data_IF_134845435051
#
_entry.id   IF_134845435051
#
_cell.length_a   1.000
_cell.length_b   1.000
_cell.length_c   1.000
_cell.angle_alpha   90.00
_cell.angle_beta   90.00
_cell.angle_gamma   90.00
#
_symmetry.space_group_name_H-M   'P 1'
#
loop_
_entity.id
_entity.type
_entity.pdbx_description
1 polymer ?
#
# COMPACT_ATOMS: atom_id res chain seq x y z
N UNK A 1 -21.94 -17.45 23.42
CA UNK A 1 -23.05 -16.92 23.09
C UNK A 1 -23.93 -15.67 23.66
N UNK A 2 -24.02 -15.20 24.99
CA UNK A 2 -24.49 -13.83 25.62
C UNK A 2 -23.54 -12.57 25.16
N UNK A 3 -22.43 -12.55 25.01
CA UNK A 3 -21.69 -11.85 24.82
C UNK A 3 -22.31 -10.96 23.20
N UNK A 4 -22.40 -11.90 22.21
CA UNK A 4 -22.59 -11.35 20.86
C UNK A 4 -23.70 -10.85 21.15
N UNK A 5 -24.61 -10.96 21.84
CA UNK A 5 -25.91 -10.52 22.36
C UNK A 5 -25.86 -9.40 22.70
N UNK A 6 -25.40 -9.00 23.67
CA UNK A 6 -24.50 -7.84 24.73
C UNK A 6 -24.24 -6.96 23.83
N UNK A 7 -23.39 -7.30 22.65
CA UNK A 7 -23.19 -6.55 21.55
C UNK A 7 -24.05 -6.29 20.51
N UNK A 8 -24.47 -6.87 19.89
CA UNK A 8 -26.11 -6.51 19.00
C UNK A 8 -27.45 -5.43 19.94
N UNK A 9 -27.45 -6.07 21.47
CA UNK A 9 -28.16 -5.11 22.41
C UNK A 9 -27.53 -3.78 22.26
N UNK A 10 -26.17 -3.14 22.40
CA UNK A 10 -25.65 -2.11 23.02
C UNK A 10 -25.45 -1.41 21.16
N UNK A 11 -25.53 -2.02 20.25
CA UNK A 11 -25.84 -1.20 19.01
C UNK A 11 -26.89 -0.89 18.67
N UNK A 12 -27.93 -1.89 18.92
CA UNK A 12 -29.54 -1.30 18.83
C UNK A 12 -29.93 -0.16 19.78
N UNK A 13 -29.49 -0.20 20.95
CA UNK A 13 -29.60 0.62 22.04
C UNK A 13 -28.74 2.08 21.50
N UNK A 14 -27.72 2.02 20.83
CA UNK A 14 -26.73 3.48 20.49
C UNK A 14 -27.47 3.96 19.07
N UNK A 15 -28.39 3.48 18.30
CA UNK A 15 -29.32 3.60 16.72
C UNK A 15 -30.46 4.11 17.66
N UNK A 16 -31.34 3.16 18.47
CA UNK A 16 -32.26 4.07 18.99
C UNK A 16 -32.76 5.41 19.76
N UNK A 17 -31.55 5.79 20.70
CA UNK A 17 -31.28 6.29 21.40
C UNK A 17 -30.75 7.38 21.06
N UNK A 18 -29.96 7.60 19.96
CA UNK A 18 -29.49 8.51 18.82
C UNK A 18 -30.61 8.81 18.01
N UNK A 19 -31.38 8.00 17.81
CA UNK A 19 -32.94 8.63 16.61
C UNK A 19 -33.87 9.06 17.80
N UNK A 20 -33.97 8.62 19.03
CA UNK A 20 -34.90 9.50 19.76
C UNK A 20 -34.30 10.96 20.32
N UNK A 21 -33.30 11.20 20.31
CA UNK A 21 -32.11 12.31 20.75
C UNK A 21 -32.39 13.33 19.57
N UNK A 22 -33.10 12.88 18.71
CA UNK A 22 -33.22 13.69 17.27
C UNK A 22 -32.66 14.17 16.43
N UNK A 23 -31.33 13.17 16.63
CA UNK A 23 -29.99 13.14 15.72
C UNK A 23 -30.06 12.61 14.28
N UNK A 24 -29.71 12.99 13.49
CA UNK A 24 -30.10 12.07 12.12
C UNK A 24 -28.51 10.75 12.39
N UNK A 25 -29.01 9.83 11.50
CA UNK A 25 -28.40 8.47 10.97
C UNK A 25 -27.01 8.98 10.80
N UNK A 26 -26.61 9.75 10.69
CA UNK A 26 -24.85 9.80 9.92
C UNK A 26 -24.46 10.51 11.01
N UNK A 27 -24.81 11.20 12.10
CA UNK A 27 -24.46 11.47 13.95
C UNK A 27 -24.47 10.02 14.40
N UNK A 28 -25.49 9.56 14.39
CA UNK A 28 -25.77 7.90 14.84
C UNK A 28 -24.65 6.91 14.93
N UNK A 29 -24.02 7.01 13.72
CA UNK A 29 -22.99 6.23 13.45
C UNK A 29 -21.60 6.13 13.75
N UNK A 30 -21.51 7.61 14.81
CA UNK A 30 -20.46 7.56 15.57
C UNK A 30 -20.73 6.77 17.02
N UNK A 31 -21.69 6.91 17.63
CA UNK A 31 -22.34 6.36 18.72
C UNK A 31 -21.98 4.45 18.57
N UNK A 32 -22.64 3.98 17.31
CA UNK A 32 -22.63 2.87 16.95
C UNK A 32 -20.76 2.28 16.60
N UNK A 33 -20.06 3.74 16.00
CA UNK A 33 -18.75 3.41 16.03
C UNK A 33 -18.34 2.69 17.82
N UNK A 34 -18.61 3.60 18.02
CA UNK A 34 -17.37 3.97 19.50
C UNK A 34 -18.44 2.37 20.53
N UNK A 35 -19.51 1.95 19.94
CA UNK A 35 -19.57 0.23 20.45
C UNK A 35 -18.77 -0.63 19.73
N UNK A 36 -18.27 -0.21 18.69
CA UNK A 36 -17.05 -1.15 18.33
C UNK A 36 -16.11 -1.00 18.67
N UNK A 37 -15.78 0.12 18.86
CA UNK A 37 -14.16 0.22 19.28
C UNK A 37 -14.06 -0.47 20.72
N UNK A 38 -15.20 -0.33 22.03
CA UNK A 38 -15.36 -0.70 23.19
C UNK A 38 -15.20 -2.11 22.49
N UNK A 39 -16.59 -2.88 21.87
CA UNK A 39 -15.74 -4.04 21.75
C UNK A 39 -14.61 -4.62 21.28
N UNK A 40 -13.94 -4.18 20.56
CA UNK A 40 -12.58 -4.03 19.79
C UNK A 40 -11.50 -4.73 21.27
N UNK A 41 -11.77 -3.59 21.98
CA UNK A 41 -10.51 -2.99 23.13
C UNK A 41 -10.97 -3.88 24.63
N UNK A 42 -12.45 -4.49 24.38
CA UNK A 42 -12.87 -5.44 25.60
C UNK A 42 -12.44 -6.93 25.68
N UNK A 43 -12.62 -7.39 24.24
CA UNK A 43 -11.97 -8.84 23.69
C UNK A 43 -11.13 -9.48 24.07
N UNK A 44 -9.58 -8.81 24.00
CA UNK A 44 -8.79 -9.37 25.09
C UNK A 44 -8.70 -9.16 26.19
N UNK A 45 -9.40 -8.42 27.18
CA UNK A 45 -9.85 -8.21 28.70
C UNK A 45 -10.48 -9.21 29.28
N UNK A 46 -11.46 -10.02 28.21
CA UNK A 46 -12.17 -11.17 28.37
C UNK A 46 -11.83 -12.12 28.48
N UNK A 47 -10.02 -12.00 28.05
CA UNK A 47 -9.79 -13.23 27.81
C UNK A 47 -8.68 -13.65 29.49
N UNK A 48 -8.04 -12.60 29.74
CA UNK A 48 -7.54 -12.14 30.86
C UNK A 48 -8.59 -12.72 32.44
N UNK A 49 -9.64 -12.60 32.15
CA UNK A 49 -10.20 -12.45 33.43
C UNK A 49 -10.95 -14.23 33.36
N UNK A 50 -11.13 -14.52 32.45
CA UNK A 50 -11.48 -15.85 32.47
C UNK A 50 -10.59 -16.99 32.41
N UNK A 51 -9.53 -16.95 32.08
CA UNK A 51 -8.65 -18.23 32.37
C UNK A 51 -8.32 -18.89 33.51
N UNK A 52 -8.94 -18.30 34.29
CA UNK A 52 -9.25 -18.95 35.73
C UNK A 52 -10.24 -19.73 36.22
N UNK A 53 -11.08 -20.39 35.28
CA UNK A 53 -12.65 -20.99 35.35
C UNK A 53 -13.02 -22.05 34.57
N UNK A 54 -13.96 -22.72 34.73
CA UNK A 54 -14.25 -24.05 33.85
C UNK A 54 -14.59 -23.10 33.13
N UNK A 55 -15.49 -21.94 32.50
CA UNK A 55 -16.13 -21.31 31.25
C UNK A 55 -15.31 -20.74 30.74
N UNK A 56 -14.11 -20.45 30.36
CA UNK A 56 -13.58 -19.62 29.44
C UNK A 56 -13.36 -19.26 28.13
N UNK A 57 -13.73 -18.03 27.75
CA UNK A 57 -13.89 -18.05 26.08
C UNK A 57 -13.00 -18.77 25.43
N UNK A 58 -13.05 -20.08 24.93
CA UNK A 58 -11.80 -20.13 24.01
C UNK A 58 -11.51 -19.39 23.15
N UNK A 59 -10.12 -19.50 22.23
CA UNK A 59 -10.10 -18.57 21.01
C UNK A 59 -11.18 -18.39 19.92
N UNK A 60 -11.93 -19.39 20.06
CA UNK A 60 -13.02 -19.32 19.14
C UNK A 60 -14.04 -17.59 19.24
N UNK A 61 -14.11 -17.87 20.63
CA UNK A 61 -15.57 -16.86 21.35
C UNK A 61 -14.79 -15.41 21.17
N UNK A 62 -13.08 -15.57 21.19
CA UNK A 62 -12.35 -14.04 20.89
C UNK A 62 -12.53 -13.46 19.21
N UNK A 63 -12.15 -14.31 18.43
CA UNK A 63 -12.51 -14.44 17.37
C UNK A 63 -13.88 -13.58 16.97
N UNK A 64 -15.04 -14.48 17.32
CA UNK A 64 -16.09 -13.88 16.96
C UNK A 64 -16.19 -12.31 17.24
N UNK A 65 -16.21 -12.22 18.41
CA UNK A 65 -16.39 -10.69 19.01
C UNK A 65 -15.16 -9.90 18.41
N UNK A 66 -14.06 -9.94 17.59
CA UNK A 66 -13.31 -9.70 16.63
C UNK A 66 -14.26 -9.01 15.53
N UNK A 67 -14.65 -9.90 15.31
CA UNK A 67 -15.86 -9.92 13.71
C UNK A 67 -16.71 -9.30 13.91
N UNK A 68 -17.34 -9.68 15.11
CA UNK A 68 -18.62 -8.63 15.70
C UNK A 68 -18.17 -7.06 15.65
N UNK A 69 -16.68 -6.76 16.24
CA UNK A 69 -16.75 -5.37 16.34
C UNK A 69 -16.05 -4.89 14.55
N UNK A 70 -15.22 -5.78 13.96
CA UNK A 70 -15.54 -5.21 12.97
C UNK A 70 -16.84 -4.95 11.95
N UNK A 71 -17.83 -6.03 12.32
CA UNK A 71 -19.34 -6.20 11.71
C UNK A 71 -20.04 -4.63 11.73
N UNK A 72 -19.86 -4.64 13.03
CA UNK A 72 -20.14 -3.09 13.53
C UNK A 72 -19.50 -1.98 13.42
N UNK A 73 -18.62 -1.82 12.98
CA UNK A 73 -17.90 -0.75 12.38
C UNK A 73 -18.25 -0.43 10.88
N UNK A 74 -18.07 -1.95 10.02
CA UNK A 74 -19.12 -1.49 8.85
C UNK A 74 -20.39 -0.94 8.95
N UNK A 75 -21.30 -1.34 9.62
CA UNK A 75 -22.68 -0.59 10.22
C UNK A 75 -22.35 0.39 9.95
N UNK A 76 -21.34 1.11 11.26
CA UNK A 76 -21.32 2.31 11.16
C UNK A 76 -21.27 3.15 10.00
N UNK A 77 -20.26 2.65 9.29
CA UNK A 77 -19.87 2.85 7.76
C UNK A 77 -21.14 3.31 7.04
N UNK A 78 -21.72 2.18 6.75
CA UNK A 78 -23.46 2.41 6.05
C UNK A 78 -23.87 3.40 6.61
N UNK A 79 -24.19 3.80 7.89
CA UNK A 79 -24.96 4.80 7.85
C UNK A 79 -25.14 5.97 8.11
N UNK A 80 -23.47 6.05 7.44
CA UNK A 80 -23.21 7.47 7.30
C UNK A 80 -23.76 8.07 5.53
N UNK A 81 -24.39 7.11 5.01
CA UNK A 81 -25.18 7.30 4.40
C UNK A 81 -24.70 8.36 2.82
N UNK A 82 -23.82 7.56 2.40
CA UNK A 82 -22.99 8.21 1.45
C UNK A 82 -22.66 10.20 1.75
N UNK A 83 -22.52 10.53 2.63
CA UNK A 83 -21.70 11.31 2.92
C UNK A 83 -20.48 10.95 3.12
N UNK A 84 -19.48 11.40 1.94
CA UNK A 84 -18.05 11.25 2.24
C UNK A 84 -17.53 11.70 3.22
N UNK A 85 -18.00 13.11 4.12
CA UNK A 85 -16.92 13.21 5.16
C UNK A 85 -17.25 12.93 6.21
N UNK A 86 -18.60 12.27 6.75
CA UNK A 86 -19.30 11.63 7.28
C UNK A 86 -18.20 9.60 7.47
N UNK A 87 -18.37 9.03 6.36
CA UNK A 87 -17.52 7.94 5.63
C UNK A 87 -16.31 7.85 6.47
N UNK A 88 -15.20 9.26 5.75
CA UNK A 88 -14.04 9.38 6.21
C UNK A 88 -13.85 9.43 7.48
N UNK A 89 -14.65 10.48 8.20
CA UNK A 89 -14.15 10.33 9.84
C UNK A 89 -14.68 8.84 10.54
N UNK A 90 -15.42 7.91 10.18
CA UNK A 90 -15.77 6.89 10.84
C UNK A 90 -14.62 5.92 9.98
N UNK A 91 -13.97 5.57 8.93
CA UNK A 91 -12.88 5.27 8.85
C UNK A 91 -11.22 5.55 9.29
N UNK A 92 -11.25 6.49 9.46
CA UNK A 92 -9.60 7.54 10.06
C UNK A 92 -10.10 6.67 11.88
N UNK A 93 -11.46 7.33 12.77
CA UNK A 93 -11.31 6.70 13.80
C UNK A 93 -11.67 5.31 14.18
N UNK A 94 -11.64 4.21 12.97
CA UNK A 94 -11.92 2.91 13.43
C UNK A 94 -10.33 2.99 13.29
N UNK A 95 -9.89 2.72 11.96
CA UNK A 95 -7.95 3.07 12.17
C UNK A 95 -7.23 3.37 12.65
N UNK A 96 -7.69 4.18 13.92
CA UNK A 96 -7.08 4.83 14.87
C UNK A 96 -7.13 3.67 16.37
N UNK A 97 -8.06 3.58 16.25
CA UNK A 97 -8.51 2.11 17.36
C UNK A 97 -8.14 1.02 16.70
N UNK A 98 -7.95 0.24 15.84
CA UNK A 98 -7.54 -0.87 15.23
C UNK A 98 -5.80 -0.55 16.07
N UNK A 99 -5.18 0.92 15.34
CA UNK A 99 -3.67 0.87 15.34
C UNK A 99 -3.47 1.56 17.13
N UNK A 100 -4.28 1.44 17.91
CA UNK A 100 -4.48 1.79 19.36
C UNK A 100 -4.01 0.15 19.54
N UNK A 101 -4.66 -0.70 19.84
CA UNK A 101 -4.56 -2.32 19.74
C UNK A 101 -3.06 -2.57 19.39
N UNK A 102 -2.79 -2.43 18.29
CA UNK A 102 -1.86 -3.07 17.28
C UNK A 102 -0.42 -2.97 19.04
N UNK A 103 -0.51 -1.70 19.14
CA UNK A 103 0.52 -1.13 20.36
C UNK A 103 0.46 -1.85 21.54
N UNK A 104 -0.48 -2.82 21.82
CA UNK A 104 -0.29 -3.66 23.02
C UNK A 104 0.40 -5.21 22.97
N UNK A 105 1.22 -4.93 24.06
CA UNK A 105 2.01 -6.04 23.93
C UNK A 105 1.52 -7.60 23.82
N UNK A 106 -0.07 -8.04 24.65
CA UNK A 106 -0.66 -9.18 24.43
C UNK A 106 -1.41 -9.28 23.20
N UNK A 107 -0.62 -8.90 22.08
CA UNK A 107 -1.52 -9.54 21.05
C UNK A 107 -0.18 -10.28 19.92
N UNK A 108 -0.53 -11.65 19.78
CA UNK A 108 0.02 -12.77 19.09
C UNK A 108 0.71 -11.69 17.63
N UNK A 109 1.77 -12.33 17.47
CA UNK A 109 2.41 -11.72 15.91
C UNK A 109 2.40 -11.66 15.07
N UNK A 110 1.02 -12.91 14.58
CA UNK A 110 -0.12 -13.35 13.41
C UNK A 110 -1.29 -11.66 13.33
N UNK A 111 -1.88 -11.97 14.90
CA UNK A 111 -2.78 -11.02 14.95
C UNK A 111 -2.05 -9.43 14.92
N UNK A 112 -1.32 -9.05 15.41
CA UNK A 112 -0.69 -8.02 15.21
C UNK A 112 -0.78 -7.28 13.78
N UNK A 113 -0.33 -8.48 12.90
CA UNK A 113 -0.03 -8.10 11.44
C UNK A 113 -1.43 -7.55 10.82
N UNK A 114 -2.69 -8.53 10.98
CA UNK A 114 -3.98 -8.69 10.86
C UNK A 114 -4.65 -7.12 11.09
N UNK A 115 -4.27 -6.74 12.50
CA UNK A 115 -4.60 -5.96 12.64
C UNK A 115 -3.83 -4.72 12.01
N UNK A 116 -2.29 -4.60 12.02
CA UNK A 116 -2.22 -3.55 11.32
C UNK A 116 -2.60 -3.03 10.15
N UNK A 117 -3.03 -4.14 8.96
CA UNK A 117 -3.36 -4.08 7.88
C UNK A 117 -4.81 -3.51 7.72
N UNK A 118 -5.85 -4.01 8.65
CA UNK A 118 -6.64 -3.16 8.49
C UNK A 118 -6.63 -1.86 8.97
N UNK A 119 -6.10 -1.62 10.37
CA UNK A 119 -5.67 -0.17 10.46
C UNK A 119 -5.32 0.53 9.51
N UNK A 120 -4.36 -0.09 8.64
CA UNK A 120 -3.53 0.86 7.56
C UNK A 120 -4.63 1.14 6.23
N UNK A 121 -5.38 0.08 6.30
CA UNK A 121 -6.34 0.01 5.16
C UNK A 121 -7.79 0.75 5.55
N UNK A 122 -8.13 0.98 6.55
CA UNK A 122 -9.09 1.59 7.08
C UNK A 122 -8.13 3.49 7.17
N UNK A 123 -7.01 3.70 7.53
CA UNK A 123 -6.17 5.25 6.93
C UNK A 123 -6.65 5.66 5.50
N UNK A 124 -6.22 4.09 4.84
CA UNK A 124 -6.14 4.82 3.41
C UNK A 124 -7.77 4.97 2.58
N UNK A 125 -8.49 4.03 3.43
CA UNK A 125 -10.08 4.64 2.77
C UNK A 125 -10.21 5.95 3.16
N UNK A 126 -9.76 6.30 4.84
CA UNK A 126 -10.32 7.50 5.58
C UNK A 126 -9.58 8.41 4.39
N UNK A 127 -8.68 8.46 4.10
CA UNK A 127 -7.66 9.37 3.15
C UNK A 127 -8.24 9.91 1.62
N UNK A 128 -8.34 8.07 1.69
CA UNK A 128 -9.32 9.16 0.02
C UNK A 128 -10.55 8.92 -0.25
N UNK A 129 -11.49 8.88 1.16
CA UNK A 129 -12.69 10.11 1.28
C UNK A 129 -12.73 11.10 1.36
N UNK A 130 -11.47 11.60 2.30
CA UNK A 130 -11.47 12.92 2.34
C UNK A 130 -10.71 13.74 1.23
N UNK A 131 -9.89 12.69 0.57
CA UNK A 131 -9.29 13.17 -0.57
C UNK A 131 -10.66 13.94 -1.88
N UNK A 132 -11.61 12.41 -2.12
CA UNK A 132 -12.91 12.70 -2.85
C UNK A 132 -14.03 13.60 -2.36
N UNK A 133 -13.99 14.03 -1.05
CA UNK A 133 -14.58 15.03 -0.53
C UNK A 133 -14.88 16.26 -1.05
N UNK A 134 -13.06 16.54 -1.27
CA UNK A 134 -12.73 17.30 -1.68
C UNK A 134 -12.54 18.08 -2.73
N UNK A 135 -13.14 17.29 -3.74
CA UNK A 135 -13.22 17.07 -5.29
C UNK A 135 -11.02 16.62 -6.02
N UNK A 136 -10.54 16.05 -4.94
CA UNK A 136 -9.26 15.94 -5.50
C UNK A 136 -9.17 15.09 -6.81
N UNK A 137 -9.03 15.35 -8.54
CA UNK A 137 -9.02 14.67 -9.05
C UNK A 137 -7.09 13.50 -9.47
N UNK A 138 -6.60 14.25 -8.60
CA UNK A 138 -5.09 14.24 -8.78
C UNK A 138 -5.28 12.34 -8.64
N UNK A 139 -4.73 11.53 -9.56
CA UNK A 139 -4.56 9.75 -9.48
C UNK A 139 -3.80 9.42 -8.87
N UNK A 140 -2.37 10.53 -8.22
CA UNK A 140 -1.67 9.93 -7.77
C UNK A 140 -1.54 10.35 -6.04
N UNK A 141 -2.34 11.38 -5.82
CA UNK A 141 -2.99 11.53 -4.43
C UNK A 141 -3.43 10.16 -3.96
N UNK A 142 -3.99 9.42 -4.63
CA UNK A 142 -4.66 7.83 -4.32
C UNK A 142 -4.30 7.42 -4.30
N UNK A 143 -2.84 6.99 -5.71
CA UNK A 143 -1.95 5.83 -6.04
C UNK A 143 -0.87 5.87 -4.91
N UNK A 144 -0.47 6.98 -4.65
CA UNK A 144 0.94 6.89 -4.00
C UNK A 144 0.83 6.76 -2.65
N UNK A 145 -0.21 6.94 -1.62
CA UNK A 145 -0.46 6.57 -0.63
C UNK A 145 -0.27 5.17 0.00
N UNK A 146 -1.12 4.23 -1.36
CA UNK A 146 -1.18 2.82 -0.90
C UNK A 146 0.47 2.47 -1.23
N UNK A 147 1.23 2.43 -2.53
CA UNK A 147 2.08 2.34 -2.74
C UNK A 147 3.07 2.48 -1.82
N UNK A 148 3.04 3.58 -1.49
CA UNK A 148 4.24 4.21 0.53
C UNK A 148 3.98 2.49 1.23
N UNK A 149 2.82 2.48 1.38
CA UNK A 149 2.60 1.88 2.39
C UNK A 149 2.79 0.24 2.12
N UNK A 150 2.25 -0.34 1.10
CA UNK A 150 3.29 -1.22 0.32
C UNK A 150 4.38 -1.76 0.18
N UNK A 151 4.92 -0.88 -0.23
CA UNK A 151 6.86 -0.64 -0.55
C UNK A 151 7.41 -0.54 1.22
N UNK A 152 6.61 -0.16 2.17
CA UNK A 152 7.19 -0.28 3.16
C UNK A 152 7.02 -1.64 3.88
N UNK A 153 5.62 -1.98 3.71
CA UNK A 153 5.50 -3.76 4.13
C UNK A 153 6.92 -4.59 3.79
N UNK A 154 6.84 -4.18 2.37
CA UNK A 154 7.90 -5.13 1.41
C UNK A 154 9.21 -5.35 1.95
N UNK A 155 9.52 -3.76 1.78
CA UNK A 155 10.65 -3.48 3.01
C UNK A 155 10.99 -4.08 4.29
N UNK A 156 9.84 -4.12 5.14
CA UNK A 156 9.77 -4.84 6.02
C UNK A 156 9.74 -6.70 6.12
N UNK A 157 9.32 -7.02 5.09
CA UNK A 157 9.05 -8.68 4.77
C UNK A 157 10.59 -9.11 4.85
N UNK A 158 11.43 -8.02 3.22
CA UNK A 158 12.16 -8.93 2.88
C UNK A 158 13.36 -8.46 4.13
N UNK A 159 13.25 -7.43 4.91
CA UNK A 159 14.61 -7.34 6.39
C UNK A 159 13.97 -8.65 6.93
N UNK A 160 13.05 -8.85 7.22
CA UNK A 160 12.69 -10.40 8.02
C UNK A 160 12.72 -11.63 7.55
N UNK A 161 12.81 -11.92 6.29
CA UNK A 161 12.56 -12.73 5.34
C UNK A 161 13.40 -12.49 3.89
N UNK A 162 14.90 -12.61 4.28
CA UNK A 162 16.04 -12.09 3.02
C UNK A 162 15.65 -13.63 1.72
N UNK A 163 15.01 -14.60 1.97
CA UNK A 163 14.75 -15.77 1.31
C UNK A 163 13.24 -15.16 0.01
N UNK A 164 12.83 -13.85 0.59
CA UNK A 164 11.76 -13.59 -0.49
C UNK A 164 12.02 -12.41 -1.72
N UNK A 165 11.11 -13.12 -3.01
CA UNK A 165 12.45 -12.41 -3.84
C UNK A 165 11.78 -10.99 -4.37
N UNK A 166 12.34 -9.98 -4.60
CA UNK A 166 11.65 -8.67 -4.69
C UNK A 166 10.83 -8.17 -5.46
N UNK A 167 10.01 -9.19 -5.99
CA UNK A 167 9.34 -9.46 -7.24
C UNK A 167 8.13 -9.49 -6.55
N UNK A 168 7.55 -10.43 -5.57
CA UNK A 168 6.64 -10.56 -4.70
C UNK A 168 6.27 -9.32 -3.75
N UNK A 169 7.75 -8.61 -3.29
CA UNK A 169 7.36 -7.69 -2.13
C UNK A 169 7.27 -6.53 -2.68
N UNK A 170 8.10 -6.11 -3.78
CA UNK A 170 8.17 -4.44 -4.24
C UNK A 170 7.56 -4.53 -5.62
N UNK A 171 7.66 -5.44 -6.39
CA UNK A 171 6.89 -5.26 -7.49
C UNK A 171 5.54 -4.70 -7.84
N UNK A 172 4.76 -5.23 -7.06
CA UNK A 172 2.72 -4.30 -6.92
C UNK A 172 2.98 -2.98 -6.63
N UNK A 173 3.87 -2.73 -5.54
CA UNK A 173 4.00 -1.53 -5.04
C UNK A 173 4.47 -0.14 -5.95
N UNK A 174 5.78 -1.04 -6.95
CA UNK A 174 6.44 -0.04 -7.53
C UNK A 174 5.40 0.40 -9.24
N UNK A 175 4.84 -0.79 -8.90
CA UNK A 175 4.03 -0.79 -10.72
C UNK A 175 2.67 0.21 -9.95
N UNK A 176 2.30 -0.32 -9.49
CA UNK A 176 1.43 1.19 -8.65
C UNK A 176 1.83 2.44 -8.35
N UNK A 177 2.62 3.00 -8.66
CA UNK A 177 3.40 3.87 -7.75
C UNK A 177 3.50 4.43 -9.34
N UNK A 178 4.64 4.04 -10.44
CA UNK A 178 4.61 4.67 -11.31
C UNK A 178 3.97 4.12 -12.44
N UNK A 179 3.06 3.05 -12.94
CA UNK A 179 2.44 2.95 -14.19
C UNK A 179 1.35 4.35 -13.97
N UNK A 180 0.63 4.43 -13.31
CA UNK A 180 -0.47 5.54 -13.11
C UNK A 180 0.13 7.07 -13.84
N UNK A 181 1.22 7.35 -13.27
CA UNK A 181 1.90 8.78 -13.57
C UNK A 181 2.45 8.25 -15.27
N UNK A 182 2.85 7.37 -15.19
CA UNK A 182 3.45 7.24 -16.58
C UNK A 182 2.60 7.50 -17.69
N UNK A 183 1.53 6.81 -17.60
CA UNK A 183 0.74 6.75 -18.52
C UNK A 183 0.11 8.19 -18.73
N UNK A 184 -0.15 8.66 -17.44
CA UNK A 184 -0.70 10.11 -17.29
C UNK A 184 0.06 10.91 -18.33
N UNK A 185 1.87 10.62 -18.10
CA UNK A 185 2.67 11.60 -18.49
C UNK A 185 2.88 11.08 -20.38
N UNK A 186 2.60 10.05 -20.92
CA UNK A 186 2.42 9.90 -21.79
C UNK A 186 0.90 10.08 -22.64
N UNK A 187 -0.41 10.06 -22.14
CA UNK A 187 -1.20 10.40 -22.98
C UNK A 187 -1.70 11.91 -22.87
N UNK A 188 -1.31 12.17 -21.79
CA UNK A 188 -1.98 14.24 -21.25
C UNK A 188 -0.66 14.73 -22.47
N UNK A 189 -1.90 15.41 -22.98
CA UNK A 189 -1.17 16.64 -24.03
C UNK A 189 -0.28 18.09 -22.95
N UNK A 190 -1.27 18.26 -22.27
CA UNK A 190 -0.35 19.37 -21.24
C UNK A 190 0.79 19.19 -20.45
N UNK A 191 1.46 20.04 -20.56
CA UNK A 191 2.65 20.27 -20.40
C UNK A 191 2.95 20.04 -18.68
N UNK A 192 3.78 19.34 -18.28
CA UNK A 192 3.35 18.91 -16.60
C UNK A 192 4.67 18.41 -16.35
N UNK A 193 5.91 19.26 -16.32
CA UNK A 193 7.17 19.08 -16.09
C UNK A 193 7.57 18.54 -15.04
N UNK A 194 6.52 19.01 -13.83
CA UNK A 194 6.87 18.60 -12.31
C UNK A 194 7.00 17.51 -12.18
N UNK A 195 5.39 16.67 -12.62
CA UNK A 195 5.18 15.60 -12.93
C UNK A 195 6.26 14.47 -13.35
N UNK A 196 6.45 15.17 -14.73
CA UNK A 196 7.74 14.47 -15.67
C UNK A 196 9.08 14.55 -14.88
N UNK A 197 9.67 15.32 -14.43
CA UNK A 197 11.07 15.46 -13.09
C UNK A 197 10.59 14.86 -11.88
N UNK A 198 9.57 14.72 -11.31
CA UNK A 198 9.20 13.89 -9.92
C UNK A 198 9.61 12.31 -10.50
N UNK A 199 8.86 11.55 -11.45
CA UNK A 199 8.61 10.23 -11.81
C UNK A 199 10.03 9.91 -12.25
N UNK A 200 10.83 10.88 -12.99
CA UNK A 200 12.41 10.63 -13.28
C UNK A 200 12.79 10.50 -12.16
N UNK A 201 13.13 11.43 -11.29
CA UNK A 201 13.75 11.10 -10.30
C UNK A 201 13.37 10.06 -9.22
N UNK A 202 12.79 9.87 -9.41
CA UNK A 202 11.94 8.47 -8.25
C UNK A 202 12.29 7.34 -8.92
N UNK A 203 12.33 7.10 -10.51
CA UNK A 203 12.63 5.99 -11.08
C UNK A 203 14.20 6.02 -11.01
N UNK A 204 15.14 6.93 -11.09
CA UNK A 204 16.48 6.91 -11.03
C UNK A 204 17.06 6.38 -9.43
N UNK A 205 16.05 7.27 -8.39
CA UNK A 205 16.28 6.69 -7.11
C UNK A 205 15.76 5.14 -6.80
N UNK A 206 14.98 4.78 -7.26
CA UNK A 206 14.52 3.51 -7.36
C UNK A 206 15.48 2.24 -8.37
N UNK A 207 15.99 2.68 -9.26
CA UNK A 207 17.00 1.75 -10.04
C UNK A 207 18.39 1.75 -9.19
N UNK A 208 18.80 3.21 -8.50
CA UNK A 208 20.13 3.31 -7.45
C UNK A 208 20.15 2.49 -6.99
N UNK A 209 19.00 2.36 -5.98
CA UNK A 209 18.71 1.64 -4.78
C UNK A 209 18.73 0.23 -4.73
N UNK A 210 17.90 -0.43 -6.10
CA UNK A 210 17.76 -1.78 -6.12
C UNK A 210 19.20 -2.17 -6.81
N UNK A 211 20.10 -1.22 -7.70
CA UNK A 211 21.27 -1.90 -7.80
C UNK A 211 22.51 -2.34 -7.17
N UNK A 212 22.27 -0.75 -5.73
CA UNK A 212 23.03 -0.95 -4.66
C UNK A 212 22.55 -2.50 -3.88
N UNK A 213 21.28 -2.73 -3.64
CA UNK A 213 21.38 -3.86 -3.02
C UNK A 213 20.77 -5.20 -3.53
N UNK A 214 21.34 -5.40 -4.99
CA UNK A 214 21.16 -5.87 -5.95
C UNK A 214 19.20 -7.00 -5.96
N UNK A 215 18.68 -5.88 -6.00
CA UNK A 215 17.38 -6.11 -6.11
C UNK A 215 16.78 -5.93 -7.91
N UNK A 216 16.19 -7.34 -8.23
CA UNK A 216 16.14 -7.33 -9.35
C UNK A 216 14.81 -6.60 -9.55
N UNK A 217 13.76 -6.38 -9.29
CA UNK A 217 12.69 -5.64 -9.21
C UNK A 217 12.60 -3.88 -9.57
N UNK A 218 13.44 -3.41 -8.39
CA UNK A 218 13.23 -2.16 -8.27
C UNK A 218 14.05 -1.83 -9.89
N UNK A 219 15.05 -2.49 -10.17
CA UNK A 219 16.11 -2.39 -11.17
C UNK A 219 15.31 -1.82 -12.59
N UNK A 220 14.32 -3.42 -12.83
CA UNK A 220 13.67 -3.36 -13.90
C UNK A 220 12.58 -2.73 -14.08
N UNK A 221 11.49 -2.32 -12.98
CA UNK A 221 10.63 -1.54 -12.89
C UNK A 221 10.55 -0.14 -13.12
N UNK A 222 12.19 0.56 -12.29
CA UNK A 222 12.43 2.05 -12.68
C UNK A 222 12.90 1.96 -14.21
N UNK A 223 13.89 1.35 -14.62
CA UNK A 223 14.26 1.03 -16.17
C UNK A 223 13.33 1.28 -16.92
N UNK A 224 11.70 0.14 -16.84
CA UNK A 224 10.92 -0.07 -17.25
C UNK A 224 10.17 1.35 -17.28
N UNK A 225 10.33 2.33 -16.04
CA UNK A 225 9.59 3.87 -16.59
C UNK A 225 10.64 4.91 -17.34
N UNK A 226 11.42 4.38 -16.98
CA UNK A 226 12.54 5.63 -17.48
C UNK A 226 12.67 5.58 -18.67
N UNK A 227 12.82 4.52 -19.70
CA UNK A 227 13.03 4.12 -20.73
C UNK A 227 12.03 4.67 -21.57
N UNK A 228 11.12 4.78 -21.72
CA UNK A 228 9.51 5.54 -22.22
C UNK A 228 9.25 6.80 -21.97
N UNK A 229 9.69 7.34 -20.52
CA UNK A 229 9.72 8.81 -20.47
C UNK A 229 10.76 9.31 -21.07
N UNK A 230 12.30 8.74 -21.05
CA UNK A 230 13.11 9.62 -21.87
C UNK A 230 13.30 9.26 -23.49
N UNK A 231 12.51 8.34 -24.18
CA UNK A 231 12.08 8.47 -25.55
C UNK A 231 10.96 9.72 -25.58
N UNK A 232 9.82 9.51 -24.70
CA UNK A 232 8.69 10.87 -24.94
C UNK A 232 9.63 12.14 -24.67
N UNK A 233 10.56 12.43 -23.62
CA UNK A 233 11.03 13.76 -23.76
C UNK A 233 11.71 13.78 -24.91
N UNK A 234 12.62 12.79 -25.56
CA UNK A 234 13.78 12.57 -26.61
C UNK A 234 12.26 13.07 -28.02
N UNK A 235 11.23 12.30 -28.09
CA UNK A 235 10.53 12.63 -29.58
C UNK A 235 9.89 14.26 -29.28
N UNK A 236 9.91 14.85 -27.93
CA UNK A 236 9.60 16.15 -27.53
C UNK A 236 10.59 17.49 -28.10
N UNK A 237 11.59 17.14 -27.52
CA UNK A 237 12.75 17.74 -28.11
C UNK A 237 13.54 17.57 -29.62
N UNK A 238 13.18 16.74 -30.10
CA UNK A 238 13.46 16.79 -31.73
C UNK A 238 13.95 17.44 -32.34
N UNK A 239 13.05 18.60 -32.09
CA UNK A 239 13.00 19.52 -33.40
C UNK A 239 14.25 20.41 -32.51
N UNK A 240 14.20 20.38 -31.33
CA UNK A 240 15.14 21.64 -30.54
C UNK A 240 16.43 21.20 -30.78
N UNK A 241 16.86 19.60 -31.20
CA UNK A 241 18.53 19.37 -30.55
C UNK A 241 18.91 19.10 -32.39
N UNK A 242 19.78 19.33 -32.50
CA UNK A 242 20.43 18.90 -33.99
C UNK A 242 20.89 17.54 -34.33
N UNK A 243 20.59 17.13 -35.23
CA UNK A 243 20.33 15.64 -35.77
C UNK A 243 21.89 15.16 -35.34
N UNK A 244 23.19 15.92 -35.33
CA UNK A 244 24.00 15.15 -35.13
C UNK A 244 24.53 14.20 -33.82
N UNK A 245 23.76 15.33 -32.91
CA UNK A 245 23.53 14.94 -31.67
C UNK A 245 22.65 13.25 -30.98
N UNK A 246 22.38 12.82 -31.96
CA UNK A 246 21.03 11.84 -32.31
C UNK A 246 22.04 11.01 -32.30
N UNK A 247 23.15 11.34 -33.85
CA UNK A 247 23.72 10.16 -34.70
C UNK A 247 24.89 9.96 -33.42
N UNK A 248 25.40 10.89 -32.91
CA UNK A 248 26.31 10.48 -31.39
C UNK A 248 25.90 9.66 -30.64
N UNK A 249 24.89 10.26 -29.93
CA UNK A 249 24.33 9.57 -28.44
C UNK A 249 24.10 7.79 -29.33
N UNK A 250 23.73 7.90 -30.22
CA UNK A 250 23.02 6.45 -31.10
C UNK A 250 24.41 5.54 -31.26
N UNK A 251 25.33 6.33 -31.68
CA UNK A 251 26.52 5.81 -32.17
C UNK A 251 27.28 5.25 -30.69
N UNK A 252 27.55 5.95 -29.73
CA UNK A 252 28.39 6.04 -28.56
C UNK A 252 27.50 4.39 -27.83
N UNK A 253 25.84 4.32 -27.88
CA UNK A 253 24.95 3.47 -27.14
C UNK A 253 25.56 2.14 -27.49
N UNK A 254 26.01 2.35 -29.37
CA UNK A 254 26.16 1.24 -30.26
C UNK A 254 27.62 0.77 -29.92
N UNK A 255 28.26 1.11 -30.22
CA UNK A 255 30.08 1.43 -29.17
C UNK A 255 30.00 0.62 -27.92
N UNK A 256 29.51 0.95 -26.51
CA UNK A 256 29.10 0.34 -25.43
C UNK A 256 28.20 -1.06 -25.49
N UNK A 257 27.52 -0.85 -26.38
CA UNK A 257 26.69 -2.17 -26.69
C UNK A 257 27.83 -3.01 -27.27
N UNK A 258 28.11 -2.96 -27.82
CA UNK A 258 29.29 -4.02 -29.13
C UNK A 258 30.10 -4.48 -27.84
N UNK A 259 31.15 -3.78 -27.12
CA UNK A 259 32.34 -3.74 -26.22
C UNK A 259 31.74 -4.16 -24.96
N UNK A 260 30.47 -4.56 -24.59
CA UNK A 260 29.81 -5.52 -23.15
C UNK A 260 29.90 -6.53 -24.34
N UNK A 261 29.18 -6.33 -25.40
CA UNK A 261 29.02 -7.99 -26.00
C UNK A 261 30.60 -8.70 -26.19
N UNK A 262 31.66 -7.70 -26.26
CA UNK A 262 32.70 -8.36 -27.23
C UNK A 262 33.35 -9.07 -26.04
N UNK A 263 33.11 -8.31 -24.57
CA UNK A 263 33.50 -8.58 -23.30
C UNK A 263 32.60 -10.26 -23.10
N UNK A 264 31.59 -9.94 -23.02
CA UNK A 264 30.98 -11.27 -22.84
C UNK A 264 31.15 -12.67 -23.46
N UNK A 265 31.25 -12.01 -24.86
CA UNK A 265 31.78 -13.43 -25.66
C UNK A 265 33.30 -13.84 -25.65
N UNK A 266 33.92 -12.54 -24.32
CA UNK A 266 35.38 -13.38 -24.75
C UNK A 266 35.65 -14.18 -23.19
N UNK A 267 34.61 -13.87 -22.32
CA UNK A 267 34.37 -14.60 -21.12
C UNK A 267 33.54 -16.02 -21.06
N UNK A 268 33.38 -16.04 -22.42
CA UNK A 268 32.31 -17.30 -22.67
C UNK A 268 33.66 -18.59 -23.58
N UNK A 269 34.74 -17.67 -24.33
CA UNK A 269 35.49 -18.57 -25.23
C UNK A 269 36.71 -19.08 -23.69
N UNK A 270 36.57 -18.02 -23.16
CA UNK A 270 37.62 -18.28 -21.70
C UNK A 270 37.03 -19.91 -20.97
N UNK A 271 36.01 -19.64 -20.64
CA UNK A 271 35.16 -20.39 -19.88
C UNK A 271 35.28 -21.95 -20.52
N UNK A 272 34.50 -21.84 -22.06
CA UNK A 272 34.62 -23.03 -23.05
C UNK A 272 36.48 -23.67 -22.63
N UNK A 273 37.28 -22.86 -23.11
CA UNK A 273 38.64 -23.02 -23.26
C UNK A 273 39.12 -23.88 -21.35
N UNK A 274 38.41 -23.56 -20.61
CA UNK A 274 38.85 -24.04 -19.31
C UNK A 274 38.03 -25.07 -19.09
N UNK A 275 37.20 -25.35 -19.58
CA UNK A 275 36.57 -26.29 -19.36
C UNK A 275 36.88 -27.93 -20.56
N UNK A 276 37.40 -27.30 -21.75
CA UNK A 276 38.20 -28.39 -22.25
C UNK A 276 39.14 -28.81 -21.95
N UNK A 277 39.72 -28.53 -21.40
CA UNK A 277 41.26 -28.59 -20.17
C UNK A 277 41.00 -29.59 -19.13
N UNK A 278 39.81 -30.11 -18.61
CA UNK A 278 39.27 -30.78 -17.34
C UNK A 278 38.86 -31.84 -17.84
N UNK A 279 38.35 -32.34 -19.41
CA UNK A 279 38.70 -34.19 -20.25
C UNK A 279 39.53 -33.80 -20.77
#
# INVERSE_FOLDING_TARGET
VGWLGAVAAATGFALVASLTAGQSLRTGAFAVLAVAAVTLHAAPLLRVVRSGGPGGVGRAGTWALEAAAQAVALLALLLTGGSLRHAAAVCVLWGVAVAVRVLRRSESPGGRRVLAAVAAGSELVGGWLVLAARGVVVLEAYTLPAAALALGAGLLALRRRPGLTSWLTLGPALGAAFLPSLVSVLVSGEPQPWRRLALGAAAVAVVLGGAARRWQAPVVLGSATLVPLALHELARGWDLLPRWLFLGVGGLLLIGLAATYERRRRDLVRLREAVARLG
#
